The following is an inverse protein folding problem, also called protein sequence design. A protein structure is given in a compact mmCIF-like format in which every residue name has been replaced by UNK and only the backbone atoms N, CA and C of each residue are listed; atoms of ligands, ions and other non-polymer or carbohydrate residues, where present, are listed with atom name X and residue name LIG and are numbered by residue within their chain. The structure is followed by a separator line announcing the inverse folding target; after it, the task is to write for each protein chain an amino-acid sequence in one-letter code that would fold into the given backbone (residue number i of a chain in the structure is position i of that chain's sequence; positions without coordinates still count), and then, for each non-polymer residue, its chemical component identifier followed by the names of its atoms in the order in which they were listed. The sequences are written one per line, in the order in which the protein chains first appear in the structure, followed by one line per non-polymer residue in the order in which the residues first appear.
data_IF_115323954182
#
_entry.id   IF_115323954182
#
_cell.length_a   1.000
_cell.length_b   1.000
_cell.length_c   1.000
_cell.angle_alpha   90.00
_cell.angle_beta   90.00
_cell.angle_gamma   90.00
#
_symmetry.space_group_name_H-M   'P 1'
#
loop_
_entity.id
_entity.type
_entity.pdbx_description
1 polymer ?
#
# COMPACT_ATOMS: atom_id res chain seq x y z
N UNK A 1 -11.52 -26.45 41.56
CA UNK A 1 -10.83 -25.86 42.50
C UNK A 1 -9.86 -25.95 40.72
N UNK A 2 -9.61 -24.72 40.29
CA UNK A 2 -9.00 -25.03 39.09
C UNK A 2 -7.79 -23.83 39.67
N UNK A 3 -6.39 -24.59 39.54
CA UNK A 3 -5.08 -24.07 40.10
C UNK A 3 -4.57 -23.80 38.24
N UNK A 4 -4.70 -23.02 37.98
CA UNK A 4 -3.56 -22.06 37.04
C UNK A 4 -1.98 -21.76 37.37
N UNK A 5 -0.97 -22.05 37.12
CA UNK A 5 0.23 -21.36 37.39
C UNK A 5 0.96 -21.66 35.71
N UNK A 6 0.73 -20.21 35.62
CA UNK A 6 1.28 -19.66 34.27
C UNK A 6 2.80 -19.07 34.03
N UNK A 7 3.62 -20.09 34.85
CA UNK A 7 4.56 -19.52 35.38
C UNK A 7 5.54 -18.90 34.26
N UNK A 8 6.06 -17.50 33.80
CA UNK A 8 6.39 -16.80 32.42
C UNK A 8 7.86 -16.43 33.56
N UNK A 9 8.47 -16.59 32.47
CA UNK A 9 10.28 -16.40 33.13
C UNK A 9 10.56 -15.12 32.89
N UNK A 10 11.93 -14.97 34.47
CA UNK A 10 12.37 -13.57 34.92
C UNK A 10 13.30 -13.58 34.12
N UNK A 11 14.43 -12.27 33.65
CA UNK A 11 15.47 -12.30 33.01
C UNK A 11 16.56 -10.87 34.10
N UNK A 12 17.80 -11.90 34.26
CA UNK A 12 18.71 -10.78 35.11
C UNK A 12 20.06 -10.23 34.41
N UNK A 13 20.55 -8.58 34.49
CA UNK A 13 21.45 -8.79 33.76
C UNK A 13 21.99 -7.67 34.70
N UNK A 14 23.56 -7.77 35.31
CA UNK A 14 24.34 -7.02 36.03
C UNK A 14 24.89 -5.85 35.60
N UNK A 15 25.00 -5.15 34.29
CA UNK A 15 25.96 -4.88 33.88
C UNK A 15 25.37 -3.86 32.34
N UNK A 16 24.36 -4.08 31.72
CA UNK A 16 23.23 -3.82 30.45
C UNK A 16 22.32 -3.35 30.32
N UNK A 17 21.52 -2.63 29.12
CA UNK A 17 20.61 -1.77 29.39
C UNK A 17 19.10 -2.23 29.15
N UNK A 18 18.38 -2.17 30.12
CA UNK A 18 17.06 -2.28 29.89
C UNK A 18 15.88 -3.54 29.29
N UNK A 19 14.84 -3.75 29.69
CA UNK A 19 13.85 -4.36 30.36
C UNK A 19 12.98 -3.34 31.21
N UNK A 20 11.69 -3.03 30.58
CA UNK A 20 10.32 -2.45 31.44
C UNK A 20 9.29 -2.27 30.31
N UNK A 21 8.57 -3.38 30.68
CA UNK A 21 6.72 -3.20 30.51
C UNK A 21 5.99 -2.88 31.38
N UNK A 22 5.40 -2.27 31.72
CA UNK A 22 4.50 -1.84 32.82
C UNK A 22 3.12 -1.01 32.89
N UNK A 23 2.16 -2.08 32.83
CA UNK A 23 0.47 -0.84 33.30
C UNK A 23 0.33 -0.64 34.28
N UNK A 24 -0.34 0.35 34.83
CA UNK A 24 -1.04 0.90 36.10
C UNK A 24 -1.81 1.79 35.53
N UNK A 25 -3.39 1.80 36.01
CA UNK A 25 -4.18 2.44 36.37
C UNK A 25 -4.95 1.58 37.37
N UNK A 26 -5.50 1.02 38.61
CA UNK A 26 -6.60 0.63 38.99
C UNK A 26 -7.29 1.72 40.02
N UNK A 27 -8.65 2.23 40.44
CA UNK A 27 -9.49 1.34 40.65
C UNK A 27 -10.96 2.01 39.76
N UNK A 28 -10.73 2.89 38.53
CA UNK A 28 -11.34 3.61 38.23
C UNK A 28 -11.91 3.47 36.32
N UNK A 29 -10.73 2.53 36.20
CA UNK A 29 -10.65 2.53 34.55
C UNK A 29 -10.20 1.11 33.86
N UNK A 30 -10.64 -0.28 33.76
CA UNK A 30 -10.40 -1.28 33.38
C UNK A 30 -9.38 -1.15 32.06
N UNK A 31 -8.45 -0.56 31.93
CA UNK A 31 -7.74 -0.86 30.56
C UNK A 31 -6.15 -2.14 30.86
N UNK A 32 -5.80 -2.74 29.79
CA UNK A 32 -5.34 -3.74 30.12
C UNK A 32 -4.10 -3.56 28.68
N UNK A 33 -3.16 -3.59 28.98
CA UNK A 33 -2.03 -3.95 27.89
C UNK A 33 -1.81 -5.78 27.56
N UNK A 34 -2.07 -5.88 26.24
CA UNK A 34 -2.05 -7.65 25.68
C UNK A 34 -0.51 -7.81 24.97
N UNK A 35 0.13 -8.97 25.38
CA UNK A 35 1.02 -9.27 24.54
C UNK A 35 0.52 -11.02 24.63
N UNK A 36 0.46 -11.25 23.32
CA UNK A 36 0.31 -13.18 23.36
C UNK A 36 0.85 -13.01 22.36
N UNK A 37 0.91 -14.93 22.31
CA UNK A 37 1.11 -15.54 21.02
C UNK A 37 -0.21 -16.79 21.06
N UNK A 38 -1.50 -16.57 20.26
CA UNK A 38 -2.47 -17.31 20.28
C UNK A 38 -1.94 -19.07 20.25
N UNK A 39 -1.35 -19.74 20.22
CA UNK A 39 -1.07 -20.62 20.41
C UNK A 39 -1.64 -21.10 21.95
N UNK A 40 -2.75 -21.59 21.43
CA UNK A 40 -2.96 -22.23 22.93
C UNK A 40 -4.41 -22.19 23.55
N UNK A 41 -5.46 -21.33 22.96
CA UNK A 41 -6.92 -21.01 22.85
C UNK A 41 -7.58 -21.70 21.57
N UNK A 42 -7.22 -23.05 22.04
CA UNK A 42 -8.22 -23.81 20.93
C UNK A 42 -8.41 -24.83 21.83
N UNK A 43 -9.47 -25.71 21.48
CA UNK A 43 -9.92 -26.73 22.60
C UNK A 43 -9.24 -28.15 21.55
N UNK A 44 -8.75 -27.58 19.96
CA UNK A 44 -8.16 -28.55 18.99
C UNK A 44 -7.07 -29.60 19.51
N UNK A 45 -6.90 -30.82 19.49
CA UNK A 45 -5.83 -31.66 19.79
C UNK A 45 -4.74 -30.78 19.23
N UNK A 46 -4.44 -30.71 17.73
CA UNK A 46 -3.34 -30.13 17.09
C UNK A 46 -4.00 -28.78 16.86
N UNK A 47 -2.55 -27.80 17.24
CA UNK A 47 -2.31 -26.43 16.54
C UNK A 47 -2.23 -26.10 15.04
N UNK A 48 -3.33 -24.93 15.10
CA UNK A 48 -3.33 -24.45 13.64
C UNK A 48 -1.81 -23.57 13.21
N UNK A 49 -0.72 -24.19 12.50
CA UNK A 49 0.21 -23.09 12.17
C UNK A 49 0.05 -21.35 11.71
N UNK A 50 -1.01 -21.59 11.63
CA UNK A 50 -1.91 -20.21 10.77
C UNK A 50 -2.16 -19.80 11.58
N UNK A 51 -1.79 -19.84 13.51
CA UNK A 51 -2.05 -18.91 14.45
C UNK A 51 -1.21 -18.63 15.04
N UNK A 52 -0.04 -19.01 14.97
CA UNK A 52 1.26 -18.89 15.61
C UNK A 52 1.75 -17.27 14.79
N UNK A 53 1.35 -16.55 16.16
CA UNK A 53 1.64 -14.95 15.93
C UNK A 53 1.82 -14.12 16.67
N UNK A 54 2.95 -13.46 17.02
CA UNK A 54 2.82 -12.26 18.23
C UNK A 54 1.60 -11.10 18.21
N UNK A 55 0.69 -10.58 19.24
CA UNK A 55 -0.04 -9.71 18.79
C UNK A 55 -0.20 -8.70 20.19
N UNK A 56 -0.17 -7.33 19.70
CA UNK A 56 -0.39 -6.97 20.86
C UNK A 56 -1.60 -6.52 20.82
N UNK A 57 -2.41 -6.08 21.88
CA UNK A 57 -3.65 -5.70 22.32
C UNK A 57 -3.99 -4.83 23.16
N UNK A 58 -5.02 -4.32 23.42
CA UNK A 58 -5.38 -3.60 24.83
C UNK A 58 -7.37 -4.46 25.14
N UNK A 59 -7.24 -3.86 26.42
CA UNK A 59 -8.22 -3.99 27.25
C UNK A 59 -9.01 -2.70 26.64
N UNK A 60 -9.84 -2.51 26.74
CA UNK A 60 -10.85 -1.11 26.84
C UNK A 60 -11.55 -0.68 28.00
N UNK A 61 -12.19 0.61 28.16
CA UNK A 61 -12.61 0.51 29.94
C UNK A 61 -13.70 -0.16 30.24
N UNK A 62 -14.58 -0.78 29.27
CA UNK A 62 -15.54 -1.88 28.91
C UNK A 62 -15.46 -2.91 29.36
N UNK A 63 -14.31 -3.15 29.43
CA UNK A 63 -13.44 -4.93 29.51
C UNK A 63 -13.74 -5.64 28.69
N UNK A 64 -13.70 -4.82 28.01
CA UNK A 64 -13.73 -5.43 26.22
C UNK A 64 -12.24 -5.77 25.55
N UNK A 65 -11.60 -6.76 25.34
CA UNK A 65 -10.40 -6.78 24.84
C UNK A 65 -10.20 -6.45 23.20
N UNK A 66 -9.34 -5.77 22.63
CA UNK A 66 -9.39 -5.59 21.29
C UNK A 66 -7.74 -5.85 20.78
N UNK A 67 -7.83 -7.09 20.38
CA UNK A 67 -6.88 -7.70 19.55
C UNK A 67 -6.72 -7.42 18.37
N UNK A 68 -5.59 -7.98 18.06
CA UNK A 68 -4.91 -7.65 16.70
C UNK A 68 -4.48 -6.21 15.93
N UNK A 69 -4.19 -5.18 16.90
CA UNK A 69 -3.81 -3.89 16.92
C UNK A 69 -2.60 -3.84 15.89
N UNK A 70 -1.31 -4.54 16.25
CA UNK A 70 -0.34 -4.93 15.94
C UNK A 70 -0.25 -6.40 15.86
N UNK A 71 -0.12 -7.23 14.33
CA UNK A 71 0.70 -9.08 14.51
C UNK A 71 1.42 -8.90 13.74
N UNK A 72 2.48 -10.02 14.12
CA UNK A 72 3.49 -10.51 14.07
C UNK A 72 2.90 -11.95 13.61
N UNK A 73 2.57 -12.06 12.01
CA UNK A 73 2.08 -12.85 11.54
C UNK A 73 3.65 -14.35 11.58
N UNK A 74 3.60 -15.41 12.50
CA UNK A 74 4.58 -16.22 12.40
C UNK A 74 4.85 -16.84 11.45
N UNK A 75 4.17 -17.66 10.54
CA UNK A 75 4.47 -18.29 9.47
C UNK A 75 5.34 -17.63 8.49
N UNK A 76 4.69 -16.60 8.32
CA UNK A 76 4.82 -15.54 6.93
C UNK A 76 5.83 -14.46 7.05
N UNK A 77 6.37 -14.01 8.76
CA UNK A 77 6.93 -12.98 9.21
C UNK A 77 6.17 -11.46 8.58
N UNK A 78 4.93 -11.77 7.98
CA UNK A 78 3.90 -10.60 7.99
C UNK A 78 3.99 -9.62 8.90
N UNK A 79 3.75 -8.12 8.84
CA UNK A 79 3.45 -7.35 9.82
C UNK A 79 2.16 -6.95 9.73
N UNK A 80 1.19 -7.39 10.48
CA UNK A 80 -0.21 -6.63 10.43
C UNK A 80 -0.70 -5.29 11.26
N UNK A 81 -0.77 -4.31 11.00
CA UNK A 81 -1.52 -3.01 11.45
C UNK A 81 -3.01 -3.33 11.86
N UNK A 82 -3.83 -3.28 12.53
CA UNK A 82 -5.65 -3.26 12.71
C UNK A 82 -5.64 -4.27 11.54
N UNK A 83 -5.18 -5.33 11.01
CA UNK A 83 -5.18 -6.05 11.07
C UNK A 83 -4.62 -7.97 11.27
N UNK A 84 -5.78 -8.81 11.35
CA UNK A 84 -5.01 -9.99 12.09
C UNK A 84 -4.93 -11.02 11.02
N UNK A 85 -5.00 -10.96 9.72
CA UNK A 85 -4.22 -11.87 8.82
C UNK A 85 -3.77 -11.35 7.71
N UNK A 86 -2.42 -10.60 8.05
CA UNK A 86 -2.05 -9.64 6.75
C UNK A 86 -1.53 -10.63 6.03
N UNK A 87 -2.04 -10.09 4.61
CA UNK A 87 -1.64 -10.82 2.95
C UNK A 87 -0.24 -10.09 2.82
N UNK A 88 0.25 -9.08 3.24
CA UNK A 88 1.72 -8.50 2.38
C UNK A 88 2.53 -8.43 3.77
N UNK A 89 3.73 -8.39 3.29
CA UNK A 89 4.89 -7.88 4.32
C UNK A 89 4.75 -7.22 5.54
N UNK A 90 3.80 -5.62 4.95
CA UNK A 90 3.46 -4.92 5.54
C UNK A 90 1.80 -4.73 5.72
N UNK A 91 1.01 -4.55 6.53
CA UNK A 91 -0.72 -4.53 5.71
C UNK A 91 -1.29 -3.61 6.95
N UNK A 92 -1.76 -2.64 5.94
CA UNK A 92 -2.17 -1.69 7.51
C UNK A 92 -3.65 -1.57 7.03
N UNK A 93 -4.67 -1.75 8.22
CA UNK A 93 -5.95 -0.91 8.06
C UNK A 93 -5.69 0.41 8.42
N UNK A 94 -5.74 1.32 7.68
CA UNK A 94 -6.05 2.54 7.56
C UNK A 94 -4.95 3.38 7.31
N UNK A 95 -4.69 4.50 7.33
CA UNK A 95 -3.60 5.96 6.56
C UNK A 95 -1.91 5.44 7.33
N UNK A 96 -1.31 5.39 6.67
CA UNK A 96 0.00 5.60 6.84
C UNK A 96 1.15 6.81 6.99
N UNK A 97 1.06 7.67 7.67
CA UNK A 97 2.16 8.73 7.61
C UNK A 97 3.38 8.12 7.94
N UNK A 98 4.37 9.10 6.73
CA UNK A 98 6.01 8.55 6.83
C UNK A 98 6.83 9.91 6.53
N UNK A 99 7.38 10.16 7.40
CA UNK A 99 8.29 11.31 8.13
C UNK A 99 9.59 11.57 7.34
N UNK A 100 9.39 10.46 6.73
CA UNK A 100 10.98 9.77 5.49
C UNK A 100 10.44 9.86 3.88
N UNK A 101 11.41 9.19 3.62
CA UNK A 101 10.90 8.81 1.74
C UNK A 101 10.59 7.62 1.81
N UNK A 102 9.39 7.34 1.01
CA UNK A 102 9.49 5.67 0.61
C UNK A 102 9.95 5.72 -1.01
N UNK A 103 10.73 4.53 -0.90
CA UNK A 103 11.30 4.29 -2.18
C UNK A 103 10.82 2.73 -2.71
N UNK A 104 10.34 2.85 -3.66
CA UNK A 104 10.24 1.37 -4.42
C UNK A 104 11.11 1.33 -5.15
N UNK A 105 11.60 -0.17 -4.84
CA UNK A 105 12.49 -0.93 -5.51
C UNK A 105 11.93 -2.50 -6.18
N UNK A 106 11.18 -2.34 -7.14
CA UNK A 106 10.47 -3.30 -8.19
C UNK A 106 11.57 -3.48 -9.65
N UNK A 107 12.02 -4.46 -9.27
CA UNK A 107 12.52 -4.37 -11.21
C UNK A 107 11.45 -4.90 -11.99
N UNK A 108 10.37 -5.12 -11.64
CA UNK A 108 9.27 -5.54 -12.87
C UNK A 108 8.77 -4.18 -13.27
N UNK A 109 8.98 -3.03 -12.64
CA UNK A 109 8.00 -1.64 -12.69
C UNK A 109 9.05 -1.12 -14.18
N UNK A 110 8.21 -0.97 -15.65
CA UNK A 110 8.80 -0.81 -16.83
C UNK A 110 8.67 0.50 -16.73
N UNK A 111 9.54 1.43 -16.60
CA UNK A 111 10.03 2.78 -16.86
C UNK A 111 9.60 3.10 -18.34
N UNK A 112 8.99 4.02 -18.77
CA UNK A 112 8.04 4.03 -19.95
C UNK A 112 8.73 4.73 -21.18
N UNK A 113 10.43 4.58 -21.06
CA UNK A 113 11.34 5.72 -21.36
C UNK A 113 10.88 5.01 -23.25
N UNK A 114 10.57 3.94 -23.89
CA UNK A 114 10.32 3.43 -24.90
C UNK A 114 9.13 4.07 -25.27
N UNK A 115 8.49 4.77 -24.98
CA UNK A 115 7.33 6.34 -26.03
C UNK A 115 8.27 6.87 -26.82
N UNK A 116 9.55 7.16 -26.26
CA UNK A 116 10.22 8.10 -27.32
C UNK A 116 11.34 7.28 -28.19
N UNK A 117 10.94 5.94 -28.73
CA UNK A 117 11.48 5.04 -29.77
C UNK A 117 10.82 5.33 -30.98
N UNK A 118 11.42 5.51 -31.80
CA UNK A 118 11.04 5.55 -33.21
C UNK A 118 10.07 4.65 -33.77
N UNK A 119 9.79 3.43 -32.91
CA UNK A 119 9.27 2.73 -33.18
C UNK A 119 8.17 2.31 -32.67
N UNK A 120 7.73 3.60 -31.55
CA UNK A 120 6.51 3.87 -30.84
C UNK A 120 5.53 3.77 -31.59
N UNK A 121 4.68 3.28 -31.65
CA UNK A 121 3.10 3.42 -32.31
C UNK A 121 2.14 4.36 -31.49
N UNK A 122 1.99 5.86 -31.30
CA UNK A 122 1.78 6.78 -31.11
C UNK A 122 -0.07 6.43 -31.19
N UNK A 123 -0.75 6.81 -30.21
CA UNK A 123 -2.07 6.58 -30.72
C UNK A 123 -2.92 7.68 -31.36
N UNK A 124 -3.75 7.80 -32.09
CA UNK A 124 -4.51 9.12 -32.57
C UNK A 124 -4.84 9.52 -32.23
N UNK A 125 -5.16 10.65 -31.60
CA UNK A 125 -5.89 11.82 -30.96
C UNK A 125 -7.15 11.31 -31.39
N UNK A 126 -8.01 11.57 -32.53
CA UNK A 126 -9.39 10.51 -32.90
C UNK A 126 -9.85 9.32 -32.34
N UNK A 127 -8.71 8.46 -32.32
CA UNK A 127 -8.56 6.99 -31.45
C UNK A 127 -8.99 7.11 -29.79
N UNK A 128 -8.32 7.99 -29.06
CA UNK A 128 -7.86 8.10 -27.99
C UNK A 128 -9.23 9.42 -27.62
N UNK A 129 -9.46 9.93 -28.38
CA UNK A 129 -11.21 10.62 -28.55
C UNK A 129 -12.17 9.50 -28.02
N UNK A 130 -12.34 8.58 -29.17
CA UNK A 130 -12.75 7.89 -28.91
C UNK A 130 -13.02 6.82 -28.03
N UNK A 131 -11.95 6.16 -27.49
CA UNK A 131 -11.31 5.55 -26.54
C UNK A 131 -12.30 5.89 -24.98
N UNK A 132 -12.07 7.40 -24.75
CA UNK A 132 -12.39 8.16 -23.63
C UNK A 132 -14.54 8.44 -23.69
N UNK A 133 -14.47 8.56 -24.46
CA UNK A 133 -16.06 8.51 -24.97
C UNK A 133 -16.47 7.16 -24.71
N UNK A 134 -15.75 5.91 -24.78
CA UNK A 134 -16.67 5.11 -24.87
C UNK A 134 -16.16 4.06 -23.41
N UNK A 135 -15.05 4.49 -22.89
CA UNK A 135 -14.71 3.92 -21.43
C UNK A 135 -14.88 5.07 -20.46
N UNK A 136 -14.53 6.23 -20.67
CA UNK A 136 -14.96 6.73 -19.37
C UNK A 136 -13.35 7.19 -18.64
N UNK A 137 -11.89 6.78 -18.83
CA UNK A 137 -10.90 6.63 -18.91
C UNK A 137 -9.88 7.08 -19.97
N UNK A 138 -8.88 6.88 -19.43
CA UNK A 138 -7.78 7.46 -20.50
C UNK A 138 -7.25 5.50 -21.01
N UNK A 139 -6.42 5.19 -22.17
CA UNK A 139 -5.98 3.91 -22.06
C UNK A 139 -5.03 3.30 -21.51
N UNK A 140 -4.80 1.91 -21.30
CA UNK A 140 -3.61 1.44 -19.73
C UNK A 140 -4.19 2.29 -18.33
N UNK A 141 -4.74 3.04 -18.37
CA UNK A 141 -5.20 3.94 -16.69
C UNK A 141 -6.58 2.94 -16.62
N UNK A 142 -6.19 2.40 -15.39
CA UNK A 142 -7.72 1.63 -14.61
C UNK A 142 -8.91 2.44 -14.44
N UNK A 143 -9.97 2.10 -14.75
CA UNK A 143 -11.23 2.70 -14.16
C UNK A 143 -11.23 2.87 -12.97
N UNK A 144 -12.46 3.62 -12.42
CA UNK A 144 -12.78 3.95 -11.31
C UNK A 144 -13.32 2.93 -10.32
N UNK A 145 -13.91 2.27 -11.34
CA UNK A 145 -14.62 0.62 -10.57
C UNK A 145 -13.46 -0.48 -10.49
N UNK A 146 -12.60 -0.54 -11.28
CA UNK A 146 -11.39 -1.58 -11.11
C UNK A 146 -10.82 -0.87 -9.61
N UNK A 147 -9.98 0.32 -9.51
CA UNK A 147 -9.67 1.07 -8.37
C UNK A 147 -9.71 0.55 -7.54
N UNK A 148 -11.50 0.68 -7.20
CA UNK A 148 -12.05 0.91 -5.83
C UNK A 148 -12.34 -0.89 -5.66
N UNK A 149 -12.57 -2.01 -6.52
CA UNK A 149 -12.75 -3.06 -6.62
C UNK A 149 -11.19 -3.76 -6.02
N UNK A 150 -10.03 -3.35 -6.68
CA UNK A 150 -8.94 -4.24 -6.55
C UNK A 150 -7.52 -3.07 -6.07
N UNK A 151 -7.87 -1.72 -5.81
CA UNK A 151 -6.93 -0.70 -5.60
C UNK A 151 -6.23 -0.84 -6.50
N UNK A 152 -5.32 0.13 -6.10
CA UNK A 152 -3.37 0.27 -6.99
C UNK A 152 -2.68 0.43 -6.86
N UNK A 153 -1.26 -0.05 -7.51
CA UNK A 153 -0.28 -0.39 -6.92
C UNK A 153 0.45 0.84 -7.05
N UNK A 154 0.87 2.16 -5.98
CA UNK A 154 1.46 3.27 -6.41
C UNK A 154 2.57 3.24 -7.29
N UNK A 155 3.29 2.42 -7.62
CA UNK A 155 4.26 2.32 -8.31
C UNK A 155 3.90 1.95 -9.73
N UNK A 156 2.65 1.22 -10.19
CA UNK A 156 2.66 1.51 -11.56
C UNK A 156 1.88 1.69 -11.82
N UNK A 157 0.74 2.63 -10.75
CA UNK A 157 0.14 4.09 -11.18
C UNK A 157 0.83 5.04 -12.12
N UNK A 158 2.04 5.03 -10.63
CA UNK A 158 3.16 6.06 -11.37
C UNK A 158 3.31 6.27 -12.75
N UNK A 159 4.01 4.73 -13.01
CA UNK A 159 4.81 4.75 -14.06
C UNK A 159 3.78 4.58 -15.53
N UNK A 160 2.27 4.24 -14.95
CA UNK A 160 1.27 4.40 -16.05
C UNK A 160 1.15 6.14 -16.30
N UNK A 161 1.10 6.95 -15.17
CA UNK A 161 1.13 7.92 -15.20
C UNK A 161 2.38 9.17 -16.09
N UNK A 162 3.13 8.82 -15.48
CA UNK A 162 4.32 9.21 -16.28
C UNK A 162 4.71 8.68 -18.13
N UNK A 163 4.04 7.18 -18.86
CA UNK A 163 4.06 7.13 -19.95
C UNK A 163 3.38 7.93 -20.83
N UNK A 164 2.23 8.54 -19.93
CA UNK A 164 0.86 9.13 -20.12
C UNK A 164 1.55 10.95 -20.50
N UNK A 165 2.05 10.91 -19.70
CA UNK A 165 2.81 12.63 -19.64
C UNK A 165 3.68 12.51 -20.68
N UNK A 166 4.66 11.51 -21.04
CA UNK A 166 5.34 11.27 -22.25
C UNK A 166 4.72 11.07 -23.24
N UNK A 167 3.60 10.65 -23.64
CA UNK A 167 2.85 10.39 -24.88
C UNK A 167 2.18 11.76 -25.18
N UNK A 168 1.49 12.68 -23.83
CA UNK A 168 1.28 14.12 -24.14
C UNK A 168 2.12 14.94 -24.52
N UNK A 169 3.41 14.67 -24.47
CA UNK A 169 4.74 15.65 -24.55
C UNK A 169 4.45 15.05 -26.12
N UNK A 170 4.89 14.25 -26.74
CA UNK A 170 4.42 13.98 -28.49
C UNK A 170 3.17 14.68 -28.83
N UNK A 171 2.43 14.41 -28.53
CA UNK A 171 1.12 15.17 -29.10
C UNK A 171 1.50 17.06 -29.29
N UNK A 172 2.04 17.51 -27.66
CA UNK A 172 1.95 18.57 -27.76
C UNK A 172 3.24 19.30 -28.85
N UNK A 173 4.36 18.27 -29.19
CA UNK A 173 5.42 18.51 -30.00
C UNK A 173 4.79 18.50 -31.52
N UNK A 174 3.98 17.43 -32.07
CA UNK A 174 3.07 17.21 -33.31
C UNK A 174 2.19 18.27 -33.77
N UNK A 175 1.36 19.13 -32.36
CA UNK A 175 0.72 20.01 -32.43
C UNK A 175 1.56 21.50 -32.70
N UNK A 176 2.43 22.03 -31.79
CA UNK A 176 3.94 22.87 -32.50
C UNK A 176 3.92 22.78 -33.73
N UNK A 177 4.45 21.39 -34.10
CA UNK A 177 4.59 21.66 -35.23
C UNK A 177 4.29 21.97 -36.72
N UNK A 178 2.54 21.44 -36.29
CA UNK A 178 1.28 21.80 -37.12
C UNK A 178 1.02 23.08 -37.38
N UNK A 179 1.07 23.75 -35.82
CA UNK A 179 1.12 25.20 -35.71
C UNK A 179 1.51 26.02 -36.66
N UNK A 180 2.98 25.76 -36.64
CA UNK A 180 4.27 26.50 -37.09
C UNK A 180 4.10 25.87 -39.01
N UNK A 181 3.83 25.43 -39.14
CA UNK A 181 3.38 24.98 -40.68
C UNK A 181 2.22 25.64 -41.07
N UNK A 182 1.39 25.72 -40.13
CA UNK A 182 -0.07 26.89 -40.44
C UNK A 182 0.20 27.94 -41.02
N UNK A 183 0.96 28.42 -39.96
CA UNK A 183 1.57 29.94 -39.86
C UNK A 183 2.87 30.39 -40.91
N UNK A 184 3.54 29.78 -41.29
CA UNK A 184 4.37 29.21 -42.61
C UNK A 184 3.54 29.44 -43.79
N UNK A 185 2.42 28.90 -43.74
CA UNK A 185 1.39 29.00 -45.35
C UNK A 185 0.59 29.89 -45.08
N UNK A 186 -0.22 31.07 -44.17
CA UNK A 186 -1.08 32.18 -44.20
C UNK A 186 0.55 33.06 -44.30
N UNK A 187 1.61 33.00 -44.00
CA UNK A 187 2.48 34.46 -44.25
C UNK A 187 2.57 33.84 -45.95
N UNK A 188 2.68 32.56 -46.50
CA UNK A 188 2.68 33.25 -48.09
C UNK A 188 1.64 33.14 -48.93
N UNK A 189 0.65 33.22 -48.04
CA UNK A 189 -0.69 33.78 -48.78
C UNK A 189 -0.81 35.08 -48.68
N UNK A 190 -0.65 35.47 -47.28
CA UNK A 190 -0.72 37.02 -47.01
C UNK A 190 -0.07 38.00 -47.61
N UNK A 191 1.05 37.74 -48.05
CA UNK A 191 2.75 38.10 -48.69
C UNK A 191 2.63 38.00 -50.36
N UNK A 192 0.92 37.12 -50.88
CA UNK A 192 0.97 37.55 -52.61
C UNK A 192 0.04 38.06 -52.60
#
# INVERSE_FOLDING_TARGET
MSTFFEDSIEIKRPWSDWIFLRQQRDMDGNGGFHIHNPWGNSNQPQGDASRNRLEFGYRTPTGQDLWGQLVIHGPTGNVGIGKVAPSAKLDVNGDVAVSGSVRIKDWTLAVPDTVFEQEYQLLDLDEVREYVHLNRHLPDVPSAAEVQRDGVSLGDFSMKLLKKIEELTLYVVQQHDTIRALEQRLDQIENR
#
